data_IF_475510384698
#
_entry.id   IF_475510384698
#
_cell.length_a   1.000
_cell.length_b   1.000
_cell.length_c   1.000
_cell.angle_alpha   90.00
_cell.angle_beta   90.00
_cell.angle_gamma   90.00
#
_symmetry.space_group_name_H-M   'P 1'
#
loop_
_entity.id
_entity.type
_entity.pdbx_description
1 polymer ?
#
# COMPACT_ATOMS: atom_id res chain seq x y z
N UNK A 1 15.61 -10.09 62.07
CA UNK A 1 16.42 -9.89 60.70
C UNK A 1 15.12 -9.85 59.39
N UNK A 2 14.86 -8.28 59.33
CA UNK A 2 14.82 -8.01 57.79
C UNK A 2 14.89 -8.94 56.69
N UNK A 3 13.91 -9.03 56.01
CA UNK A 3 14.64 -9.63 54.47
C UNK A 3 14.62 -8.56 53.56
N UNK A 4 15.65 -8.48 52.91
CA UNK A 4 16.26 -7.39 52.02
C UNK A 4 15.81 -7.87 50.78
N UNK A 5 14.60 -7.24 49.99
CA UNK A 5 14.33 -7.75 48.80
C UNK A 5 15.00 -7.25 47.85
N UNK A 6 15.65 -8.55 47.08
CA UNK A 6 16.61 -8.23 46.25
C UNK A 6 16.24 -7.86 44.62
N UNK A 7 15.15 -8.26 44.78
CA UNK A 7 14.68 -7.75 43.47
C UNK A 7 14.61 -6.12 42.74
N UNK A 8 14.87 -5.46 44.15
CA UNK A 8 15.01 -4.15 44.06
C UNK A 8 16.46 -3.81 43.85
N UNK A 9 17.46 -4.66 44.00
CA UNK A 9 19.11 -4.09 43.64
C UNK A 9 19.32 -4.44 42.39
N UNK A 10 18.55 -4.62 41.32
CA UNK A 10 18.84 -5.51 40.41
C UNK A 10 18.33 -4.05 39.04
N UNK A 11 18.74 -3.82 38.19
CA UNK A 11 18.51 -3.20 37.14
C UNK A 11 18.36 -4.27 36.21
N UNK A 12 16.27 -4.28 36.03
CA UNK A 12 15.93 -4.76 34.85
C UNK A 12 15.59 -3.86 34.19
N UNK A 13 15.28 -4.43 32.57
CA UNK A 13 14.73 -3.46 31.54
C UNK A 13 13.16 -3.20 31.63
N UNK A 14 13.04 -2.37 31.77
CA UNK A 14 11.23 -1.76 31.81
C UNK A 14 11.24 -1.26 30.30
N UNK A 15 10.04 -1.81 29.89
CA UNK A 15 9.11 -1.05 29.05
C UNK A 15 7.96 -0.66 28.91
N UNK A 16 7.32 0.24 28.21
CA UNK A 16 5.89 0.13 27.97
C UNK A 16 5.34 -0.35 26.47
N UNK A 17 6.32 -1.25 25.76
CA UNK A 17 6.35 -1.70 24.54
C UNK A 17 5.87 -3.32 25.16
N UNK A 18 4.74 -3.67 24.42
CA UNK A 18 3.90 -4.78 24.43
C UNK A 18 4.85 -5.85 23.42
N UNK A 19 4.78 -6.97 24.49
CA UNK A 19 5.35 -8.04 24.20
C UNK A 19 4.79 -8.72 22.85
N UNK A 20 3.38 -8.71 22.68
CA UNK A 20 2.56 -9.30 21.48
C UNK A 20 2.53 -8.14 20.76
N UNK A 21 2.61 -8.56 19.52
CA UNK A 21 1.93 -7.71 18.46
C UNK A 21 0.94 -7.05 18.34
N UNK A 22 -0.03 -7.93 18.55
CA UNK A 22 -1.43 -7.66 18.55
C UNK A 22 -2.15 -6.41 17.15
N UNK A 23 -1.08 -7.54 15.96
CA UNK A 23 -1.24 -6.36 14.42
C UNK A 23 -2.48 -6.23 13.93
N UNK A 24 -4.02 -6.76 13.77
CA UNK A 24 -5.07 -6.53 13.76
C UNK A 24 -5.42 -5.34 13.93
N UNK A 25 -5.19 -4.48 15.25
CA UNK A 25 -5.57 -3.46 15.97
C UNK A 25 -4.67 -2.46 15.56
N UNK A 26 -3.21 -2.96 16.31
CA UNK A 26 -2.11 -1.65 15.57
C UNK A 26 -1.72 -1.23 14.46
N UNK A 27 -1.76 -1.83 13.55
CA UNK A 27 -1.49 -2.02 12.40
C UNK A 27 -2.51 -0.73 11.63
N UNK A 28 -3.60 -0.72 12.10
CA UNK A 28 -4.88 0.31 11.94
C UNK A 28 -4.63 1.24 12.06
N UNK A 29 -4.34 1.84 13.46
CA UNK A 29 -3.55 2.46 14.18
C UNK A 29 -2.30 3.57 13.54
N UNK A 30 -1.56 2.65 12.97
CA UNK A 30 -0.15 3.31 12.39
C UNK A 30 -0.96 3.57 11.13
N UNK A 31 -1.45 3.05 9.97
CA UNK A 31 -2.11 3.40 8.98
C UNK A 31 -2.47 4.60 8.78
N UNK A 32 -3.37 4.88 9.77
CA UNK A 32 -4.17 6.36 10.44
C UNK A 32 -3.26 6.93 10.98
N UNK A 33 -2.10 7.04 11.79
CA UNK A 33 -1.17 8.05 12.23
C UNK A 33 -0.63 8.75 10.58
N UNK A 34 0.18 7.33 9.80
CA UNK A 34 0.80 7.51 8.65
C UNK A 34 0.29 8.29 7.95
N UNK A 35 -1.45 8.01 7.52
CA UNK A 35 -2.03 9.24 6.57
C UNK A 35 -2.59 10.26 7.24
N UNK A 36 -2.82 10.48 8.76
CA UNK A 36 -3.04 12.04 9.12
C UNK A 36 -1.83 12.91 9.13
N UNK A 37 -0.80 12.20 9.28
CA UNK A 37 0.56 13.11 9.48
C UNK A 37 0.89 13.25 7.99
N UNK A 38 0.50 12.37 7.24
CA UNK A 38 0.77 13.25 5.86
C UNK A 38 2.38 12.61 5.78
N UNK A 39 2.88 11.47 6.40
CA UNK A 39 4.13 11.12 6.06
C UNK A 39 4.72 10.92 5.17
N UNK A 40 4.11 10.08 4.19
CA UNK A 40 4.73 10.21 2.65
C UNK A 40 5.21 11.22 1.74
N UNK A 41 4.12 12.46 2.26
CA UNK A 41 4.42 13.93 1.71
C UNK A 41 5.53 14.52 2.14
N UNK A 42 6.07 14.14 3.64
CA UNK A 42 7.02 14.72 4.30
C UNK A 42 8.73 14.01 3.71
N UNK A 43 8.03 12.66 3.92
CA UNK A 43 9.34 12.02 3.41
C UNK A 43 9.84 12.47 2.02
N UNK A 44 9.25 12.87 1.12
CA UNK A 44 9.44 12.89 -0.38
C UNK A 44 9.65 14.38 -0.43
N UNK A 45 9.25 15.31 0.57
CA UNK A 45 9.69 16.66 0.60
C UNK A 45 10.76 17.25 1.24
N UNK A 46 11.46 16.25 1.90
CA UNK A 46 12.78 16.30 2.97
C UNK A 46 13.89 17.28 2.07
N UNK A 47 14.46 18.13 2.80
CA UNK A 47 15.63 19.00 1.93
C UNK A 47 16.99 17.97 1.59
N UNK A 48 17.14 17.98 0.68
CA UNK A 48 18.28 16.84 0.26
C UNK A 48 19.45 17.66 0.85
N UNK A 49 20.23 16.92 1.84
CA UNK A 49 21.92 17.08 1.94
C UNK A 49 22.76 17.15 0.92
N UNK A 50 22.99 18.40 0.47
CA UNK A 50 24.05 18.51 -0.87
C UNK A 50 25.13 17.80 -0.59
N UNK A 51 25.42 17.60 0.78
CA UNK A 51 26.82 16.65 0.89
C UNK A 51 26.91 15.68 0.47
N UNK A 52 25.76 14.90 0.51
CA UNK A 52 25.74 13.57 0.25
C UNK A 52 25.24 13.20 -1.47
N UNK A 53 26.61 13.20 -2.50
CA UNK A 53 26.53 12.64 -3.75
C UNK A 53 25.54 12.66 -4.52
N UNK A 54 24.97 13.37 -5.24
CA UNK A 54 23.37 13.75 -5.69
C UNK A 54 23.42 12.16 -6.65
N UNK A 55 22.52 10.91 -5.71
CA UNK A 55 22.38 10.19 -6.76
C UNK A 55 20.78 9.93 -7.24
N UNK A 56 21.17 10.32 -8.82
CA UNK A 56 19.43 10.01 -9.37
C UNK A 56 18.44 9.85 -8.67
N UNK A 57 17.21 10.63 -9.22
CA UNK A 57 15.85 10.17 -9.02
C UNK A 57 15.04 8.81 -9.24
N UNK A 58 14.95 8.06 -8.41
CA UNK A 58 14.44 7.15 -8.75
C UNK A 58 12.77 6.57 -8.69
N UNK A 59 12.56 6.09 -9.91
CA UNK A 59 10.61 6.08 -10.15
C UNK A 59 10.79 4.39 -10.31
N UNK A 60 9.97 3.49 -9.68
CA UNK A 60 9.46 2.56 -10.65
C UNK A 60 8.13 2.72 -10.93
N UNK A 61 8.30 2.20 -11.93
CA UNK A 61 6.89 2.33 -13.56
C UNK A 61 5.89 1.11 -13.08
N UNK A 62 4.64 0.81 -12.35
CA UNK A 62 4.42 -0.02 -11.56
C UNK A 62 3.30 -0.32 -13.09
N UNK A 63 3.49 -2.20 -12.85
CA UNK A 63 2.62 -2.79 -13.80
C UNK A 63 1.05 -2.37 -13.84
N UNK A 64 0.24 -2.04 -14.18
CA UNK A 64 -1.13 -1.58 -13.59
C UNK A 64 -1.92 -2.95 -13.87
N UNK A 65 -2.44 -3.20 -12.28
CA UNK A 65 -3.48 -4.43 -12.08
C UNK A 65 -4.60 -4.07 -12.86
N UNK A 66 -5.17 -5.42 -13.48
CA UNK A 66 -6.57 -5.19 -13.99
C UNK A 66 -7.64 -4.45 -12.81
N UNK A 67 -8.31 -4.24 -13.49
CA UNK A 67 -9.28 -3.23 -12.68
C UNK A 67 -10.67 -4.35 -12.75
N UNK A 68 -10.40 -5.67 -12.48
CA UNK A 68 -11.95 -6.48 -12.82
C UNK A 68 -11.91 -7.61 -11.09
N UNK A 69 -11.54 -7.23 -10.30
CA UNK A 69 -11.46 -7.93 -8.77
C UNK A 69 -10.51 -7.69 -7.81
N UNK A 70 -11.02 -8.23 -6.87
CA UNK A 70 -9.95 -8.41 -5.21
C UNK A 70 -8.72 -8.80 -5.72
N UNK A 71 -7.61 -8.02 -5.45
CA UNK A 71 -6.30 -8.07 -5.00
C UNK A 71 -5.99 -9.77 -4.76
N UNK A 72 -5.19 -10.56 -5.32
CA UNK A 72 -4.99 -11.79 -4.84
C UNK A 72 -3.55 -11.97 -4.20
N UNK A 73 -2.86 -12.83 -3.78
CA UNK A 73 -1.60 -12.97 -2.91
C UNK A 73 -0.28 -12.71 -4.24
N UNK A 74 -0.45 -13.41 -4.85
CA UNK A 74 0.07 -12.90 -6.36
C UNK A 74 0.46 -11.32 -6.30
N UNK A 75 -0.77 -10.50 -6.73
CA UNK A 75 -0.30 -8.80 -6.62
C UNK A 75 -0.21 -8.27 -5.10
N UNK A 76 -0.46 -8.73 -4.13
CA UNK A 76 -0.28 -8.82 -2.63
C UNK A 76 1.80 -8.82 -2.76
N UNK A 77 2.38 -9.93 -3.28
CA UNK A 77 3.78 -10.33 -3.33
C UNK A 77 4.29 -8.87 -4.48
N UNK A 78 3.69 -8.94 -5.31
CA UNK A 78 4.34 -8.01 -6.27
C UNK A 78 4.63 -6.61 -5.76
N UNK A 79 3.68 -5.94 -5.12
CA UNK A 79 3.48 -5.01 -4.77
C UNK A 79 4.33 -4.58 -3.04
N UNK A 80 4.47 -5.62 -2.72
CA UNK A 80 5.15 -5.24 -1.52
C UNK A 80 6.75 -5.71 -1.74
N UNK A 81 6.72 -5.76 -2.91
CA UNK A 81 8.02 -6.22 -3.30
C UNK A 81 8.52 -4.82 -3.66
N UNK A 82 7.77 -4.02 -4.47
CA UNK A 82 8.26 -3.15 -5.31
C UNK A 82 8.06 -2.06 -4.08
N UNK A 83 7.26 -1.78 -2.86
CA UNK A 83 7.02 -0.90 -2.08
C UNK A 83 8.43 -1.13 -0.60
N UNK A 84 9.06 -2.55 -0.26
CA UNK A 84 9.99 -2.72 -0.14
C UNK A 84 11.81 -1.68 -0.32
N UNK A 85 11.44 -2.42 -1.90
CA UNK A 85 12.24 -1.55 -2.54
C UNK A 85 12.25 0.17 -2.97
N UNK A 86 10.77 0.60 -2.77
CA UNK A 86 10.92 1.96 -2.60
C UNK A 86 11.15 2.62 -1.35
N UNK A 87 10.80 2.01 -0.10
CA UNK A 87 11.11 2.83 1.16
C UNK A 87 12.43 2.20 1.53
N UNK A 88 13.26 1.61 0.77
CA UNK A 88 14.72 1.62 1.12
C UNK A 88 15.65 2.25 0.11
N UNK A 89 14.58 2.52 -1.16
CA UNK A 89 15.61 3.62 -1.52
C UNK A 89 15.26 5.17 -1.35
N UNK A 90 13.62 5.69 -0.44
CA UNK A 90 13.90 6.38 0.05
C UNK A 90 14.75 6.86 1.44
N UNK A 91 15.10 5.59 1.82
CA UNK A 91 16.21 6.00 2.97
C UNK A 91 17.45 6.12 2.96
N UNK A 92 17.83 5.55 1.74
CA UNK A 92 18.84 5.52 1.44
C UNK A 92 19.58 6.79 0.14
N UNK A 93 18.70 6.53 -0.71
CA UNK A 93 18.64 7.76 -2.10
C UNK A 93 17.30 8.48 -2.02
N UNK A 94 17.07 10.25 -2.38
CA UNK A 94 16.85 10.41 -3.09
C UNK A 94 15.09 10.54 -2.89
N UNK A 95 14.56 11.22 -3.35
CA UNK A 95 13.44 11.57 -4.17
C UNK A 95 12.59 10.09 -4.83
N UNK A 96 12.05 9.03 -4.58
CA UNK A 96 11.90 7.79 -5.01
C UNK A 96 10.45 7.99 -5.15
N UNK A 97 9.58 7.56 -6.05
CA UNK A 97 8.56 7.52 -6.83
C UNK A 97 7.73 5.93 -7.37
N UNK A 98 6.43 5.86 -6.98
CA UNK A 98 5.76 4.71 -7.78
C UNK A 98 4.76 5.34 -8.06
N UNK A 99 4.75 5.37 -9.60
CA UNK A 99 3.18 5.75 -9.90
C UNK A 99 2.03 4.19 -10.50
N UNK A 100 1.25 4.31 -9.29
CA UNK A 100 0.15 3.48 -9.64
C UNK A 100 -0.59 3.63 -10.70
N UNK A 101 -1.00 2.51 -11.73
CA UNK A 101 -2.04 2.72 -12.47
C UNK A 101 -3.29 1.56 -12.65
N UNK A 102 -4.16 1.07 -13.11
CA UNK A 102 -4.89 0.26 -13.64
C UNK A 102 -5.32 0.22 -14.72
N UNK A 103 -5.04 -0.91 -15.39
CA UNK A 103 -5.88 -1.47 -16.85
C UNK A 103 -7.58 -1.35 -16.55
N UNK A 104 -8.15 -0.81 -17.22
CA UNK A 104 -9.74 -0.58 -17.35
C UNK A 104 -10.18 -1.21 -18.78
N UNK A 105 -9.68 -1.44 -19.40
CA UNK A 105 -9.96 -2.39 -20.81
C UNK A 105 -9.76 -3.88 -21.13
N UNK A 106 -10.25 -4.18 -22.17
CA UNK A 106 -9.95 -5.27 -22.83
C UNK A 106 -10.77 -6.49 -22.17
N UNK A 107 -10.56 -7.70 -22.64
CA UNK A 107 -11.75 -9.07 -22.64
C UNK A 107 -12.01 -9.09 -21.35
N UNK A 108 -11.70 -9.30 -20.30
CA UNK A 108 -11.33 -9.52 -18.64
C UNK A 108 -12.73 -8.68 -18.15
N UNK A 109 -12.71 -7.26 -18.73
CA UNK A 109 -13.39 -6.56 -18.03
C UNK A 109 -14.46 -7.04 -18.48
N UNK A 110 -14.94 -7.47 -20.01
CA UNK A 110 -16.27 -7.23 -20.50
C UNK A 110 -16.20 -9.18 -20.18
N UNK A 111 -15.84 -9.54 -20.10
CA UNK A 111 -15.77 -11.19 -19.58
C UNK A 111 -17.07 -11.20 -18.16
N UNK A 112 -16.65 -10.22 -17.19
CA UNK A 112 -16.80 -10.20 -15.95
C UNK A 112 -18.91 -9.56 -16.11
N UNK A 113 -18.86 -8.69 -16.85
CA UNK A 113 -20.18 -8.44 -17.48
C UNK A 113 -21.21 -9.08 -17.67
N UNK A 114 -20.71 -10.07 -18.57
CA UNK A 114 -21.18 -11.55 -19.50
C UNK A 114 -21.95 -12.00 -18.30
N UNK A 115 -21.08 -13.02 -17.63
CA UNK A 115 -21.58 -13.54 -16.22
C UNK A 115 -23.13 -12.91 -15.37
N UNK A 116 -23.22 -11.46 -15.45
CA UNK A 116 -24.22 -11.44 -14.78
C UNK A 116 -25.15 -10.65 -16.08
N UNK A 117 -24.68 -10.71 -17.14
CA UNK A 117 -25.49 -10.31 -17.92
C UNK A 117 -25.48 -10.60 -19.40
N UNK A 118 -26.66 -11.01 -20.11
CA UNK A 118 -26.62 -11.90 -21.55
C UNK A 118 -26.10 -10.73 -22.71
N UNK A 119 -25.10 -11.22 -23.36
CA UNK A 119 -24.45 -10.07 -24.65
C UNK A 119 -25.64 -9.82 -25.20
N UNK A 120 -26.05 -10.59 -25.65
CA UNK A 120 -27.27 -10.09 -26.91
C UNK A 120 -28.44 -9.71 -26.83
N UNK A 121 -28.10 -9.34 -25.54
CA UNK A 121 -29.55 -8.00 -25.04
C UNK A 121 -28.75 -6.63 -24.68
N UNK A 122 -27.58 -6.26 -24.76
CA UNK A 122 -26.77 -4.98 -24.57
C UNK A 122 -26.53 -4.59 -25.73
N UNK A 123 -26.88 -3.42 -26.04
CA UNK A 123 -25.99 -2.22 -27.31
C UNK A 123 -24.72 -1.73 -26.72
N UNK A 124 -23.87 -1.68 -27.00
CA UNK A 124 -22.52 -1.26 -27.34
C UNK A 124 -22.15 -0.51 -26.69
N UNK A 125 -23.14 1.10 -26.16
CA UNK A 125 -23.14 2.25 -25.53
C UNK A 125 -23.24 1.70 -24.01
N UNK A 126 -24.50 0.52 -23.75
CA UNK A 126 -24.66 0.26 -22.34
C UNK A 126 -23.47 -0.32 -21.86
N UNK A 127 -23.28 -1.70 -22.75
CA UNK A 127 -21.60 -2.29 -22.44
C UNK A 127 -20.94 -1.52 -21.97
N UNK A 128 -20.36 -0.40 -22.57
CA UNK A 128 -18.94 0.50 -22.63
C UNK A 128 -19.61 1.56 -21.07
N UNK A 129 -20.93 1.34 -20.71
CA UNK A 129 -20.58 2.44 -19.36
C UNK A 129 -20.71 1.37 -18.17
N UNK A 130 -21.09 -0.10 -18.81
CA UNK A 130 -21.13 -1.21 -17.51
C UNK A 130 -19.69 -1.44 -17.21
N UNK A 131 -18.73 -1.59 -18.53
CA UNK A 131 -17.49 -1.61 -18.15
C UNK A 131 -16.50 -0.43 -17.19
N UNK A 132 -17.39 0.55 -17.74
CA UNK A 132 -16.50 1.89 -17.00
C UNK A 132 -17.24 1.61 -15.92
N UNK A 133 -17.94 1.49 -15.12
CA UNK A 133 -18.61 1.01 -13.81
C UNK A 133 -17.85 0.19 -13.04
N UNK A 134 -17.18 -0.67 -13.52
CA UNK A 134 -17.04 -1.78 -13.16
C UNK A 134 -15.57 -1.54 -12.75
N UNK A 135 -14.94 -1.08 -13.58
CA UNK A 135 -13.56 -1.16 -13.62
C UNK A 135 -13.10 0.44 -12.52
N UNK A 136 -13.93 1.49 -12.41
CA UNK A 136 -14.07 2.58 -11.55
C UNK A 136 -14.28 1.52 -10.21
N UNK A 137 -15.08 1.15 -9.65
CA UNK A 137 -15.88 0.08 -8.77
C UNK A 137 -14.19 -0.48 -8.46
N UNK A 138 -13.65 -1.69 -9.06
CA UNK A 138 -12.63 -2.31 -8.45
C UNK A 138 -11.41 -1.45 -8.15
N UNK A 139 -11.09 -0.05 -9.09
CA UNK A 139 -9.86 0.46 -8.92
C UNK A 139 -10.06 1.37 -7.40
N UNK A 140 -11.30 1.52 -6.92
CA UNK A 140 -11.52 2.02 -5.69
C UNK A 140 -11.02 0.99 -4.34
N UNK A 141 -11.65 -0.12 -5.09
CA UNK A 141 -11.49 -1.43 -4.02
C UNK A 141 -10.23 -2.31 -3.43
N UNK A 142 -9.24 -2.14 -4.81
CA UNK A 142 -8.15 -2.55 -5.10
C UNK A 142 -7.14 -1.27 -4.34
N UNK A 143 -7.56 -0.27 -4.45
CA UNK A 143 -6.48 0.64 -3.68
C UNK A 143 -6.49 0.82 -2.48
N UNK A 144 -7.75 0.63 -2.01
CA UNK A 144 -7.94 0.44 -0.20
C UNK A 144 -7.31 -0.70 0.34
N UNK A 145 -7.52 -1.98 -0.82
CA UNK A 145 -6.81 -3.06 -0.21
C UNK A 145 -5.15 -2.68 -0.62
N UNK A 146 -4.42 -1.80 -1.11
CA UNK A 146 -3.29 -1.96 -1.02
C UNK A 146 -3.13 -0.98 -0.05
N UNK A 147 -3.78 0.56 0.56
CA UNK A 147 -3.52 1.13 1.74
C UNK A 147 -3.68 0.08 2.77
N UNK A 148 -4.34 -1.14 2.70
CA UNK A 148 -4.47 -2.02 4.21
C UNK A 148 -3.16 -2.37 3.86
N UNK A 149 -2.68 -2.96 2.95
CA UNK A 149 -1.07 -3.36 2.87
C UNK A 149 0.15 -2.58 3.16
N UNK A 150 -0.57 -1.70 3.85
CA UNK A 150 0.83 -0.54 4.07
C UNK A 150 1.41 0.26 2.86
N UNK A 151 1.15 -0.08 1.71
CA UNK A 151 1.75 0.45 0.41
C UNK A 151 1.89 2.07 0.34
N UNK A 152 3.30 2.06 0.26
CA UNK A 152 3.03 3.84 0.41
C UNK A 152 3.67 3.98 -1.33
N UNK A 153 2.24 3.98 -1.88
CA UNK A 153 2.22 4.96 -3.11
C UNK A 153 1.74 6.33 -3.21
N UNK A 154 2.22 7.05 -4.19
CA UNK A 154 1.99 8.48 -3.97
C UNK A 154 0.71 8.79 -4.31
#
# INVERSE_FOLDING_TARGET
>A
MKSVKLKNTIFLPETKFKMRGNLNLNENKSLYLISKNKILNFITKLPLDKSLHVLKSFTIHDGPPFANGNIHFGTALNKTHKDLYIKYSRLIFKNSYIIPGWDCHGLPIENKITLNYSFQKLSKLKLRLLCKKISNLYSVIQKDQFKRLGISCN
#
